data_IF_229916330838
#
_entry.id   IF_229916330838
#
_cell.length_a   1.000
_cell.length_b   1.000
_cell.length_c   1.000
_cell.angle_alpha   90.00
_cell.angle_beta   90.00
_cell.angle_gamma   90.00
#
_symmetry.space_group_name_H-M   'P 1'
#
loop_
_entity.id
_entity.type
_entity.pdbx_description
1 polymer ?
#
# COMPACT_ATOMS: atom_id res chain seq x y z
N UNK A 1 16.27 -12.66 25.49
CA UNK A 1 14.79 -13.48 25.12
C UNK A 1 14.35 -12.15 24.37
N UNK A 2 13.56 -13.28 22.89
CA UNK A 2 12.22 -12.08 22.49
C UNK A 2 11.62 -12.26 23.26
N UNK A 3 11.08 -10.67 23.11
CA UNK A 3 9.87 -10.55 24.00
C UNK A 3 8.73 -11.30 23.52
N UNK A 4 8.22 -11.97 24.83
CA UNK A 4 6.54 -12.89 24.31
C UNK A 4 5.82 -11.84 23.51
N UNK A 5 5.80 -10.73 23.87
CA UNK A 5 4.83 -9.96 23.16
C UNK A 5 5.11 -9.29 21.77
N UNK A 6 6.15 -9.12 21.73
CA UNK A 6 6.90 -9.17 20.31
C UNK A 6 6.06 -10.59 18.86
N UNK A 7 6.05 -11.93 19.65
CA UNK A 7 5.85 -12.74 18.64
C UNK A 7 4.30 -12.73 18.58
N UNK A 8 3.52 -12.02 19.99
CA UNK A 8 2.16 -12.15 19.90
C UNK A 8 1.80 -10.88 19.24
N UNK A 9 2.12 -9.87 19.15
CA UNK A 9 1.76 -8.72 17.67
C UNK A 9 1.96 -9.12 16.73
N UNK A 10 3.42 -10.23 16.15
CA UNK A 10 3.35 -10.35 14.39
C UNK A 10 2.42 -11.37 14.61
N UNK A 11 2.18 -12.38 15.26
CA UNK A 11 0.42 -13.50 14.97
C UNK A 11 -0.37 -12.85 15.14
N UNK A 12 -0.93 -11.71 15.82
CA UNK A 12 -1.92 -11.30 15.74
C UNK A 12 -2.22 -10.45 14.19
N UNK A 13 -1.23 -9.81 13.80
CA UNK A 13 -1.60 -8.57 12.95
C UNK A 13 -1.41 -9.68 11.48
N UNK A 14 -0.55 -10.92 11.54
CA UNK A 14 -1.21 -11.76 10.72
C UNK A 14 -2.20 -12.17 10.64
N UNK A 15 -3.15 -12.51 11.87
CA UNK A 15 -3.99 -12.73 11.67
C UNK A 15 -5.46 -11.65 10.95
N UNK A 16 -5.19 -10.63 11.44
CA UNK A 16 -6.10 -9.74 11.15
C UNK A 16 -5.63 -9.36 9.20
N UNK A 17 -4.65 -9.28 8.71
CA UNK A 17 -4.40 -9.23 7.73
C UNK A 17 -5.47 -10.62 7.05
N UNK A 18 -5.41 -11.56 7.34
CA UNK A 18 -5.98 -12.89 7.02
C UNK A 18 -7.66 -12.97 7.10
N UNK A 19 -8.08 -12.17 8.20
CA UNK A 19 -9.67 -11.84 7.98
C UNK A 19 -9.98 -10.71 7.33
N UNK A 20 -9.26 -9.78 6.80
CA UNK A 20 -9.95 -8.96 5.65
C UNK A 20 -9.57 -9.69 4.23
N UNK A 21 -8.83 -10.18 4.29
CA UNK A 21 -8.73 -11.02 3.26
C UNK A 21 -10.12 -11.54 3.09
N UNK A 22 -10.20 -12.77 4.01
CA UNK A 22 -11.48 -13.35 3.86
C UNK A 22 -12.76 -13.07 3.50
N UNK A 23 -12.65 -11.64 3.93
CA UNK A 23 -14.00 -10.76 3.82
C UNK A 23 -14.31 -10.71 2.43
N UNK A 24 -12.99 -10.28 1.52
CA UNK A 24 -13.12 -10.09 0.39
C UNK A 24 -13.43 -11.18 -0.53
N UNK A 25 -12.46 -12.28 -0.41
CA UNK A 25 -12.76 -13.63 -0.57
C UNK A 25 -13.92 -14.22 -0.59
N UNK A 26 -14.89 -13.77 0.68
CA UNK A 26 -16.06 -14.90 0.43
C UNK A 26 -17.24 -13.80 -0.41
N UNK A 27 -16.98 -12.46 -0.12
CA UNK A 27 -17.86 -11.49 -1.31
C UNK A 27 -17.79 -11.93 -2.46
N UNK A 28 -16.80 -11.90 -3.13
CA UNK A 28 -16.31 -12.77 -4.35
C UNK A 28 -16.49 -13.88 -4.49
N UNK A 29 -16.78 -15.07 -3.85
CA UNK A 29 -17.20 -16.82 -4.00
C UNK A 29 -18.94 -16.31 -4.32
N UNK A 30 -19.18 -15.59 -3.43
CA UNK A 30 -20.84 -15.62 -3.56
C UNK A 30 -21.00 -14.75 -4.90
N UNK A 31 -20.32 -13.65 -5.66
CA UNK A 31 -20.65 -13.23 -6.62
C UNK A 31 -20.18 -13.64 -7.98
N UNK A 32 -18.99 -14.75 -7.84
CA UNK A 32 -18.40 -15.41 -8.89
C UNK A 32 -19.90 -16.89 -9.17
N UNK A 33 -20.50 -17.48 -7.85
CA UNK A 33 -21.22 -18.52 -7.85
C UNK A 33 -22.89 -17.90 -8.50
N UNK A 34 -23.09 -16.85 -8.05
CA UNK A 34 -24.26 -15.85 -8.29
C UNK A 34 -24.60 -16.11 -9.96
N UNK A 35 -23.60 -15.18 -10.48
CA UNK A 35 -23.08 -15.14 -11.92
C UNK A 35 -22.79 -16.31 -12.73
N UNK A 36 -22.40 -17.43 -12.12
CA UNK A 36 -22.32 -18.66 -12.74
C UNK A 36 -24.05 -19.19 -12.55
N UNK A 37 -24.55 -19.40 -11.93
CA UNK A 37 -26.10 -19.19 -12.05
C UNK A 37 -26.87 -18.49 -12.75
N UNK A 38 -26.69 -17.22 -13.34
CA UNK A 38 -27.13 -15.99 -14.01
C UNK A 38 -26.98 -16.89 -15.06
N UNK A 39 -25.34 -16.92 -15.68
CA UNK A 39 -25.20 -16.87 -17.33
C UNK A 39 -26.07 -18.36 -17.59
N UNK A 40 -25.85 -19.22 -16.32
CA UNK A 40 -26.46 -21.01 -17.09
C UNK A 40 -27.94 -20.36 -17.19
N UNK A 41 -28.94 -19.65 -16.11
CA UNK A 41 -30.76 -19.54 -16.52
C UNK A 41 -30.13 -18.15 -17.82
N UNK A 42 -29.52 -17.60 -18.22
CA UNK A 42 -29.67 -16.92 -19.28
C UNK A 42 -29.36 -17.92 -20.52
N UNK A 43 -28.89 -19.24 -20.01
CA UNK A 43 -28.02 -19.83 -21.78
C UNK A 43 -27.24 -19.24 -22.30
N UNK A 44 -26.29 -18.51 -21.91
CA UNK A 44 -25.23 -18.31 -22.28
C UNK A 44 -23.91 -18.64 -22.99
N UNK A 45 -23.40 -18.56 -24.06
CA UNK A 45 -22.16 -19.63 -24.67
C UNK A 45 -21.09 -19.64 -23.23
N UNK A 46 -20.32 -20.43 -22.81
CA UNK A 46 -19.35 -20.99 -21.88
C UNK A 46 -18.35 -19.90 -21.92
N UNK A 47 -18.01 -19.69 -22.96
CA UNK A 47 -17.11 -19.25 -23.27
C UNK A 47 -16.97 -17.27 -22.69
N UNK A 48 -18.02 -16.69 -22.67
CA UNK A 48 -18.49 -15.89 -21.77
C UNK A 48 -18.27 -16.06 -20.76
N UNK A 49 -18.80 -16.56 -19.89
CA UNK A 49 -18.48 -16.88 -18.36
C UNK A 49 -17.63 -16.96 -18.04
N UNK A 50 -16.47 -18.17 -18.46
CA UNK A 50 -14.91 -18.49 -18.07
C UNK A 50 -14.76 -16.87 -18.71
N UNK A 51 -14.27 -15.80 -19.78
CA UNK A 51 -13.90 -14.49 -19.61
C UNK A 51 -14.16 -13.65 -18.01
N UNK A 52 -15.87 -13.96 -18.02
CA UNK A 52 -16.03 -12.88 -17.05
C UNK A 52 -15.55 -13.35 -15.99
N UNK A 53 -15.40 -15.22 -15.04
CA UNK A 53 -14.86 -15.28 -13.97
C UNK A 53 -13.49 -15.23 -14.14
N UNK A 54 -12.78 -15.45 -14.84
CA UNK A 54 -11.18 -15.30 -15.11
C UNK A 54 -10.46 -13.75 -14.76
N UNK A 55 -11.13 -12.57 -15.74
CA UNK A 55 -11.18 -11.41 -15.74
C UNK A 55 -11.48 -11.12 -13.86
N UNK A 56 -11.99 -11.39 -13.53
CA UNK A 56 -12.67 -11.22 -11.93
C UNK A 56 -11.76 -11.76 -11.00
N UNK A 57 -10.94 -13.20 -11.60
CA UNK A 57 -10.34 -13.93 -10.46
C UNK A 57 -8.95 -13.43 -10.80
N UNK A 58 -8.79 -12.50 -11.52
CA UNK A 58 -7.29 -12.10 -11.63
C UNK A 58 -7.25 -10.94 -10.80
N UNK A 59 -8.09 -9.90 -10.10
CA UNK A 59 -8.29 -9.04 -9.08
C UNK A 59 -7.85 -9.82 -8.28
N UNK A 60 -8.61 -11.18 -7.79
CA UNK A 60 -8.60 -11.82 -6.15
C UNK A 60 -7.47 -12.21 -6.36
N UNK A 61 -6.42 -12.78 -7.43
CA UNK A 61 -4.99 -13.68 -7.34
C UNK A 61 -4.66 -12.35 -6.86
N UNK A 62 -4.55 -11.25 -7.55
CA UNK A 62 -3.75 -10.19 -6.90
C UNK A 62 -4.00 -9.95 -5.41
N UNK A 63 -5.06 -9.55 -4.83
CA UNK A 63 -5.46 -9.42 -3.63
C UNK A 63 -4.91 -10.83 -2.44
N UNK A 64 -5.28 -11.77 -3.03
CA UNK A 64 -4.11 -13.04 -2.36
C UNK A 64 -2.82 -12.71 -2.23
N UNK A 65 -2.12 -12.57 -3.42
CA UNK A 65 -0.35 -12.37 -3.09
C UNK A 65 0.00 -10.97 -2.71
N UNK A 66 -1.10 -10.21 -2.22
CA UNK A 66 -1.18 -8.94 -1.57
C UNK A 66 -0.84 -9.76 0.12
N UNK A 67 -2.28 -10.19 0.59
CA UNK A 67 -2.03 -10.89 1.68
C UNK A 67 -1.19 -11.91 2.66
N UNK A 68 -1.13 -12.80 1.33
CA UNK A 68 -0.60 -14.88 1.30
C UNK A 68 1.18 -14.06 1.24
N UNK A 69 0.96 -13.40 0.70
CA UNK A 69 2.69 -12.74 -0.12
C UNK A 69 2.77 -13.68 -1.60
N UNK A 70 4.32 -13.32 -2.44
CA UNK A 70 4.38 -14.33 -3.59
C UNK A 70 4.80 -15.79 -2.87
N UNK A 71 4.60 -17.06 -3.32
CA UNK A 71 5.18 -18.19 -2.61
C UNK A 71 6.59 -17.90 -3.07
N UNK A 72 7.37 -17.65 -2.53
CA UNK A 72 8.85 -17.91 -3.25
C UNK A 72 10.20 -16.40 -3.20
N UNK A 73 9.11 -14.98 -2.65
CA UNK A 73 9.76 -13.72 -1.97
C UNK A 73 9.43 -14.06 -0.52
N UNK A 74 11.00 -14.85 -0.16
CA UNK A 74 11.17 -14.94 1.49
C UNK A 74 10.82 -13.60 1.95
N UNK A 75 9.77 -13.96 3.55
CA UNK A 75 8.95 -12.75 4.07
C UNK A 75 10.11 -12.16 4.94
N UNK A 76 11.47 -13.11 4.90
CA UNK A 76 13.04 -12.62 5.84
C UNK A 76 13.22 -10.99 5.06
N UNK A 77 13.35 -11.71 3.90
CA UNK A 77 13.52 -10.25 2.90
C UNK A 77 13.28 -8.96 3.41
N UNK A 78 11.99 -9.17 3.47
CA UNK A 78 10.71 -7.65 3.57
C UNK A 78 10.50 -7.24 4.63
N UNK A 79 10.53 -8.56 5.80
CA UNK A 79 10.72 -7.52 7.27
C UNK A 79 12.30 -7.48 7.45
N UNK A 80 13.15 -7.42 6.82
CA UNK A 80 14.90 -6.98 6.61
C UNK A 80 14.91 -5.61 6.41
N UNK A 81 14.16 -5.24 5.13
CA UNK A 81 13.94 -4.23 4.38
C UNK A 81 13.02 -3.05 5.48
N UNK A 82 12.23 -3.54 6.03
CA UNK A 82 11.20 -2.44 6.61
C UNK A 82 12.33 -2.36 8.17
N UNK A 83 13.19 -3.06 8.53
CA UNK A 83 14.00 -2.87 9.92
C UNK A 83 15.00 -2.08 8.80
N UNK A 84 15.74 -2.32 7.98
CA UNK A 84 16.62 -0.65 7.72
C UNK A 84 16.09 -0.17 7.50
N UNK A 85 14.88 0.31 6.63
CA UNK A 85 14.05 1.70 6.70
C UNK A 85 14.05 2.14 7.77
N UNK A 86 13.19 1.49 9.06
CA UNK A 86 13.33 1.60 10.09
C UNK A 86 14.65 2.49 10.97
N UNK A 87 15.98 1.86 10.79
CA UNK A 87 16.69 1.93 11.64
C UNK A 87 17.35 3.19 11.02
N UNK A 88 17.40 3.67 9.85
CA UNK A 88 17.89 5.24 8.97
C UNK A 88 16.64 6.19 9.36
N UNK A 89 15.44 6.08 9.65
CA UNK A 89 14.28 6.93 9.89
C UNK A 89 14.94 7.03 11.36
N UNK A 90 15.18 6.28 12.43
CA UNK A 90 15.86 6.27 13.74
C UNK A 90 17.27 7.51 13.70
N UNK A 91 17.83 6.93 12.97
CA UNK A 91 18.97 7.70 12.97
C UNK A 91 19.36 9.04 12.15
N UNK A 92 17.75 9.58 11.71
CA UNK A 92 17.89 10.89 11.08
C UNK A 92 17.20 11.29 12.35
N UNK A 93 16.42 11.00 13.26
CA UNK A 93 16.02 11.55 14.47
C UNK A 93 16.90 12.06 15.38
N UNK A 94 17.77 11.04 15.50
CA UNK A 94 18.85 11.40 16.44
C UNK A 94 20.14 12.50 16.07
N UNK A 95 19.63 12.82 14.49
CA UNK A 95 20.75 13.77 13.90
C UNK A 95 20.00 15.79 13.95
N UNK A 96 19.02 15.01 14.34
CA UNK A 96 17.92 16.32 14.15
C UNK A 96 17.98 17.02 15.50
N UNK A 97 17.44 16.11 16.86
CA UNK A 97 17.77 16.92 18.31
C UNK A 97 18.89 17.49 18.93
N UNK A 98 20.31 17.28 17.50
CA UNK A 98 21.29 17.98 18.24
C UNK A 98 21.47 19.40 17.18
N UNK A 99 20.72 19.78 16.63
CA UNK A 99 20.69 21.04 15.24
C UNK A 99 20.02 22.18 16.34
N UNK A 100 19.07 21.82 17.29
CA UNK A 100 18.68 22.86 17.98
C UNK A 100 19.60 24.30 18.72
N UNK A 101 21.23 23.63 18.77
CA UNK A 101 22.05 25.00 19.25
C UNK A 101 22.69 25.52 18.33
N UNK A 102 22.58 25.52 16.62
CA UNK A 102 23.05 25.98 15.81
C UNK A 102 22.64 27.36 15.53
N UNK A 103 22.98 28.57 16.22
CA UNK A 103 23.41 29.40 15.20
C UNK A 103 22.85 29.40 13.13
N UNK A 104 21.62 29.78 12.73
CA UNK A 104 22.17 29.41 10.97
C UNK A 104 23.27 30.35 10.47
N UNK A 105 24.23 29.68 9.61
CA UNK A 105 25.31 30.05 8.74
C UNK A 105 24.93 31.15 8.24
N UNK A 106 25.63 32.18 8.39
CA UNK A 106 25.51 33.20 7.65
C UNK A 106 25.66 33.29 6.15
N UNK A 107 24.62 33.13 5.25
CA UNK A 107 24.30 32.86 3.91
C UNK A 107 25.20 33.54 3.06
N UNK A 108 26.52 33.51 2.70
CA UNK A 108 27.21 34.22 2.22
C UNK A 108 26.63 34.31 0.73
N UNK A 109 25.90 35.38 -0.02
CA UNK A 109 25.12 35.46 -1.06
C UNK A 109 26.85 34.93 -2.78
N UNK A 110 26.22 33.67 -2.67
CA UNK A 110 27.15 33.48 -4.43
C UNK A 110 25.90 33.28 -5.24
N UNK A 111 26.11 34.43 -5.99
CA UNK A 111 25.12 34.72 -7.39
C UNK A 111 25.07 33.77 -8.40
N UNK A 112 26.05 32.97 -8.21
CA UNK A 112 25.41 32.03 -9.89
C UNK A 112 25.71 30.48 -9.54
N UNK A 113 24.85 30.28 -9.00
CA UNK A 113 24.02 28.47 -9.43
C UNK A 113 22.71 28.82 -9.24
N UNK A 114 22.17 29.50 -9.96
CA UNK A 114 20.82 29.78 -10.06
C UNK A 114 20.53 28.46 -11.68
N UNK A 115 20.61 27.30 -11.19
CA UNK A 115 20.03 26.16 -12.23
C UNK A 115 18.49 26.71 -12.16
N UNK A 116 17.65 27.43 -13.04
CA UNK A 116 16.71 27.50 -13.53
C UNK A 116 15.71 26.34 -13.14
N UNK A 117 14.87 26.71 -11.94
CA UNK A 117 13.66 25.68 -12.30
C UNK A 117 12.61 26.22 -12.95
N UNK A 118 12.06 24.82 -14.06
CA UNK A 118 10.97 25.49 -15.23
C UNK A 118 9.60 25.61 -14.03
N UNK A 119 9.33 27.35 -13.99
CA UNK A 119 8.50 27.96 -13.77
C UNK A 119 6.94 26.62 -13.92
N UNK A 120 6.51 26.15 -12.17
CA UNK A 120 5.85 25.67 -12.40
C UNK A 120 4.20 26.84 -12.13
N UNK A 121 3.79 26.53 -13.16
CA UNK A 121 1.93 27.17 -13.28
C UNK A 121 1.58 26.71 -12.05
N UNK A 122 1.53 27.58 -10.88
CA UNK A 122 0.57 27.40 -10.34
C UNK A 122 -0.79 27.26 -10.79
N UNK A 123 -1.93 25.89 -10.00
CA UNK A 123 -2.72 25.59 -10.96
C UNK A 123 -3.23 26.39 -9.88
N UNK A 124 -4.58 27.53 -9.63
CA UNK A 124 -5.39 27.80 -8.75
C UNK A 124 -6.37 27.36 -8.34
N UNK A 125 -6.07 26.34 -6.99
CA UNK A 125 -7.23 25.66 -6.28
C UNK A 125 -8.41 26.33 -6.78
N UNK A 126 -9.38 25.82 -7.52
CA UNK A 126 -10.95 26.42 -8.12
C UNK A 126 -12.23 26.02 -6.71
N UNK A 127 -11.78 25.14 -6.08
CA UNK A 127 -13.02 24.09 -4.98
C UNK A 127 -12.76 25.15 -3.85
N UNK A 128 -13.85 24.87 -3.87
CA UNK A 128 -14.58 25.85 -2.15
C UNK A 128 -15.21 25.01 -0.96
N UNK A 129 -15.10 24.78 0.37
CA UNK A 129 -15.59 23.96 0.95
C UNK A 129 -17.00 23.72 1.38
N UNK A 130 -17.47 24.89 0.83
CA UNK A 130 -18.97 24.95 0.34
C UNK A 130 -19.80 23.76 -0.21
N UNK A 131 -18.88 23.08 -1.11
CA UNK A 131 -19.62 22.80 -2.39
C UNK A 131 -20.05 21.07 -1.56
N UNK A 132 -19.16 20.70 -0.23
CA UNK A 132 -19.60 19.39 0.16
C UNK A 132 -20.41 19.91 1.32
N UNK A 133 -21.44 20.74 1.31
CA UNK A 133 -22.61 20.34 1.67
C UNK A 133 -23.92 19.98 1.38
#
# INVERSE_FOLDING_TARGET
>A
MMNEEEKYLRAKRKVQKMKRFYKHLSSWMFTSIFLMVLFFVLRMPPWITFVVVAGWGIGIAAEAVEVFGFPGIDRDWEDRKIREEMEKMGQDRSADNNRDDQDPPEEEDDPDDTLELPEYKEVKRTWKDSDFV
#
